data_IF_006857320864
#
_entry.id   IF_006857320864
#
_cell.length_a   1.000
_cell.length_b   1.000
_cell.length_c   1.000
_cell.angle_alpha   90.00
_cell.angle_beta   90.00
_cell.angle_gamma   90.00
#
_symmetry.space_group_name_H-M   'P 1'
#
loop_
_entity.id
_entity.type
_entity.pdbx_description
1 polymer ?
#
# COMPACT_ATOMS: atom_id res chain seq x y z
N UNK A 1 -56.48 30.92 19.82
CA UNK A 1 -55.57 30.43 18.43
C UNK A 1 -54.19 31.57 18.70
N UNK A 2 -54.23 32.99 19.78
CA UNK A 2 -52.65 33.17 19.97
C UNK A 2 -51.86 32.71 21.04
N UNK A 3 -52.15 31.70 21.74
CA UNK A 3 -51.13 30.68 22.12
C UNK A 3 -50.56 29.97 21.85
N UNK A 4 -50.62 29.28 20.33
CA UNK A 4 -50.38 28.54 19.52
C UNK A 4 -49.36 28.92 18.61
N UNK A 5 -49.37 29.85 18.24
CA UNK A 5 -47.98 29.96 17.72
C UNK A 5 -46.51 30.51 17.86
N UNK A 6 -46.59 31.25 19.45
CA UNK A 6 -45.07 31.03 20.32
C UNK A 6 -44.93 29.48 20.69
N UNK A 7 -45.91 28.22 21.25
CA UNK A 7 -45.54 27.49 20.97
C UNK A 7 -44.56 26.22 19.81
N UNK A 8 -45.27 26.80 18.63
CA UNK A 8 -45.12 26.20 17.65
C UNK A 8 -43.53 26.76 17.14
N UNK A 9 -43.15 28.29 17.47
CA UNK A 9 -41.70 29.13 17.20
C UNK A 9 -40.75 28.31 18.16
N UNK A 10 -41.21 27.81 19.33
CA UNK A 10 -40.20 27.61 20.44
C UNK A 10 -40.41 25.53 19.86
N UNK A 11 -41.04 24.97 19.09
CA UNK A 11 -40.77 23.44 18.80
C UNK A 11 -39.89 23.40 17.59
N UNK A 12 -40.24 24.64 16.95
CA UNK A 12 -39.12 24.76 15.62
C UNK A 12 -37.77 25.31 15.92
N UNK A 13 -37.55 25.99 16.77
CA UNK A 13 -36.75 26.58 17.16
C UNK A 13 -35.32 25.21 18.01
N UNK A 14 -36.22 24.51 18.79
CA UNK A 14 -35.59 23.10 19.21
C UNK A 14 -35.18 21.92 18.07
N UNK A 15 -36.03 22.02 16.86
CA UNK A 15 -36.04 20.97 16.23
C UNK A 15 -34.40 22.02 15.49
N UNK A 16 -34.15 23.33 15.37
CA UNK A 16 -33.77 23.70 14.70
C UNK A 16 -32.19 23.27 15.57
N UNK A 17 -31.73 23.68 16.45
CA UNK A 17 -31.07 23.35 17.44
C UNK A 17 -30.48 22.07 17.46
N UNK A 18 -31.49 21.12 17.65
CA UNK A 18 -31.64 19.47 17.52
C UNK A 18 -30.08 19.05 16.31
N UNK A 19 -30.99 19.45 15.22
CA UNK A 19 -30.70 19.40 13.56
C UNK A 19 -29.14 19.89 13.37
N UNK A 20 -28.88 21.51 14.04
CA UNK A 20 -27.31 22.03 13.72
C UNK A 20 -26.54 20.80 14.93
N UNK A 21 -26.69 20.43 16.30
CA UNK A 21 -26.08 19.83 17.24
C UNK A 21 -26.27 18.08 16.72
N UNK A 22 -26.64 18.10 16.01
CA UNK A 22 -26.86 16.54 15.26
C UNK A 22 -25.78 16.17 13.97
N UNK A 23 -26.09 17.64 13.49
CA UNK A 23 -25.06 17.93 12.23
C UNK A 23 -23.74 17.71 12.26
N UNK A 24 -23.06 18.46 13.58
CA UNK A 24 -21.98 18.49 13.65
C UNK A 24 -21.04 17.49 14.19
N UNK A 25 -21.74 16.21 14.73
CA UNK A 25 -21.02 15.11 15.39
C UNK A 25 -21.31 14.13 14.37
N UNK A 26 -20.27 13.93 13.05
CA UNK A 26 -19.72 12.68 13.12
C UNK A 26 -18.92 13.26 11.68
N UNK A 27 -17.54 13.80 12.20
CA UNK A 27 -16.48 13.12 11.33
C UNK A 27 -15.92 11.89 11.44
N UNK A 28 -16.07 11.34 10.37
CA UNK A 28 -15.99 9.66 10.65
C UNK A 28 -14.24 10.01 10.81
N UNK A 29 -13.63 9.24 12.09
CA UNK A 29 -12.64 9.13 12.58
C UNK A 29 -12.02 8.09 11.17
N UNK A 30 -10.73 8.69 10.58
CA UNK A 30 -10.42 8.04 9.67
C UNK A 30 -9.11 6.68 10.31
N UNK A 31 -9.21 5.95 9.85
CA UNK A 31 -8.59 5.03 10.17
C UNK A 31 -6.94 5.07 9.11
N UNK A 32 -5.93 5.46 9.62
CA UNK A 32 -4.62 5.85 9.19
C UNK A 32 -3.50 4.33 9.20
N UNK A 33 -3.73 3.26 9.42
CA UNK A 33 -3.00 2.37 9.93
C UNK A 33 -2.51 1.80 9.04
N UNK A 34 -1.83 1.35 8.62
CA UNK A 34 -1.42 0.83 7.48
C UNK A 34 -1.46 -0.37 7.12
N UNK A 35 -1.82 -0.60 5.96
CA UNK A 35 -2.61 -2.34 5.86
C UNK A 35 -1.54 -2.81 4.37
N UNK A 36 -1.25 -2.12 3.33
CA UNK A 36 -0.79 -2.18 1.94
C UNK A 36 -2.09 -3.22 1.32
N UNK A 37 -3.34 -3.26 1.86
CA UNK A 37 -3.96 -4.32 1.03
C UNK A 37 -4.52 -4.24 0.17
N UNK A 38 -4.65 -5.37 -0.98
CA UNK A 38 -5.13 -4.50 -2.09
C UNK A 38 -6.98 -4.42 -2.07
N UNK A 39 -7.53 -5.22 -1.27
CA UNK A 39 -8.69 -5.09 -0.71
C UNK A 39 -9.49 -4.04 0.42
N UNK A 40 -8.45 -3.18 0.84
CA UNK A 40 -8.43 -2.00 1.48
C UNK A 40 -8.65 -0.87 0.72
N UNK A 41 -9.73 0.06 1.43
CA UNK A 41 -10.21 1.21 1.08
C UNK A 41 -9.61 2.34 2.12
N UNK A 42 -8.80 2.21 2.66
CA UNK A 42 -8.45 2.75 3.84
C UNK A 42 -7.17 3.94 3.49
N UNK A 43 -6.76 4.69 3.94
CA UNK A 43 -5.38 5.32 3.62
C UNK A 43 -4.48 3.69 3.81
N UNK A 44 -2.93 4.09 2.79
CA UNK A 44 -2.51 3.05 2.92
C UNK A 44 -3.08 1.39 2.13
N UNK A 45 -4.26 1.29 2.07
CA UNK A 45 -4.49 0.81 1.05
C UNK A 45 -4.19 1.03 -0.10
N UNK A 46 -4.08 -0.53 -0.95
CA UNK A 46 -3.93 -0.72 -2.54
C UNK A 46 -4.95 -0.96 -3.30
N UNK A 47 -5.94 -1.10 -3.10
CA UNK A 47 -6.99 -0.86 -3.89
C UNK A 47 -7.63 -0.71 -5.10
N UNK A 48 -6.91 0.97 -5.13
CA UNK A 48 -7.41 1.88 -6.25
C UNK A 48 -6.26 1.24 -7.02
N UNK A 49 -4.90 0.82 -6.94
CA UNK A 49 -3.89 0.32 -7.87
C UNK A 49 -4.12 -0.78 -8.20
N UNK A 50 -4.74 -1.93 -7.58
CA UNK A 50 -4.85 -3.35 -7.63
C UNK A 50 -5.76 -3.30 -8.53
N UNK A 51 -6.80 -2.12 -8.81
CA UNK A 51 -8.35 -2.40 -9.45
C UNK A 51 -7.74 -1.63 -11.43
N UNK A 52 -6.43 -0.86 -11.02
CA UNK A 52 -6.29 -0.67 -12.38
C UNK A 52 -4.92 -1.30 -12.86
N UNK A 53 -4.44 -2.02 -12.15
CA UNK A 53 -3.24 -3.36 -13.07
C UNK A 53 -4.02 -3.85 -14.22
N UNK A 54 -5.10 -3.92 -14.19
CA UNK A 54 -5.39 -4.57 -15.64
C UNK A 54 -5.61 -3.36 -16.36
N UNK A 55 -6.00 -2.31 -16.46
CA UNK A 55 -5.37 -1.37 -17.49
C UNK A 55 -4.42 -0.49 -17.56
N UNK A 56 -3.36 -0.27 -16.28
CA UNK A 56 -2.22 -0.09 -16.64
C UNK A 56 -1.25 -1.29 -17.49
N UNK A 57 -1.38 -2.19 -17.21
CA UNK A 57 -0.53 -3.31 -17.56
C UNK A 57 -1.83 -4.00 -19.25
N UNK A 58 -2.22 -3.82 -19.95
CA UNK A 58 -3.34 -4.28 -20.94
C UNK A 58 -2.18 -5.62 -21.47
N UNK A 59 -3.25 -6.78 -21.45
CA UNK A 59 -2.59 -7.87 -22.22
C UNK A 59 -1.22 -8.66 -21.78
N UNK A 60 -1.36 -8.07 -20.37
CA UNK A 60 -0.26 -9.24 -18.86
C UNK A 60 -1.43 -9.76 -18.64
N UNK A 61 -0.95 -11.29 -18.19
CA UNK A 61 -1.49 -11.85 -16.91
C UNK A 61 -0.84 -11.22 -15.89
N UNK A 62 -2.23 -10.91 -14.68
CA UNK A 62 -1.73 -10.33 -13.41
C UNK A 62 -2.34 -11.40 -12.63
N UNK A 63 -0.78 -11.89 -11.73
CA UNK A 63 -1.38 -13.03 -10.66
C UNK A 63 -0.84 -12.08 -9.24
N UNK A 64 -1.84 -12.39 -8.18
CA UNK A 64 -1.67 -11.97 -6.79
C UNK A 64 -1.01 -13.55 -6.28
N UNK A 65 0.14 -13.11 -5.68
CA UNK A 65 1.18 -13.99 -4.69
C UNK A 65 0.84 -13.78 -3.57
N UNK A 66 0.02 -14.70 -2.98
CA UNK A 66 -0.10 -15.41 -1.37
C UNK A 66 0.78 -15.85 -0.17
N UNK A 67 1.66 -16.17 -0.99
CA UNK A 67 3.17 -17.50 -0.43
C UNK A 67 4.06 -16.38 -0.11
N UNK A 68 5.01 -16.76 0.58
CA UNK A 68 6.45 -16.54 0.55
C UNK A 68 7.33 -16.77 -1.08
N UNK A 69 7.64 -15.68 -1.12
CA UNK A 69 8.26 -15.67 -2.69
C UNK A 69 9.25 -16.95 -3.05
N UNK A 70 9.95 -17.11 -2.22
CA UNK A 70 10.63 -18.32 -2.08
C UNK A 70 10.22 -19.86 -2.11
N UNK A 71 8.80 -19.92 -1.50
CA UNK A 71 7.70 -21.26 -2.11
C UNK A 71 7.00 -20.86 -3.47
N UNK A 72 7.09 -19.59 -3.90
CA UNK A 72 6.10 -19.20 -5.40
C UNK A 72 7.16 -19.24 -6.55
N UNK A 73 8.59 -18.95 -6.11
CA UNK A 73 9.54 -18.87 -7.42
C UNK A 73 9.75 -20.08 -7.38
N UNK A 74 9.98 -21.10 -6.66
CA UNK A 74 10.82 -22.73 -6.73
C UNK A 74 9.66 -22.93 -7.30
N UNK A 75 8.26 -23.41 -6.73
CA UNK A 75 6.94 -23.88 -7.14
C UNK A 75 7.17 -23.71 -8.55
N UNK A 76 7.38 -22.57 -9.17
CA UNK A 76 6.71 -21.68 -10.64
C UNK A 76 8.19 -21.68 -11.33
N UNK A 77 9.17 -22.22 -10.87
CA UNK A 77 10.47 -22.69 -11.45
C UNK A 77 10.78 -23.01 -12.93
N UNK A 78 11.49 -23.86 -13.78
CA UNK A 78 11.81 -24.07 -14.93
C UNK A 78 11.79 -25.65 -14.66
N UNK A 79 12.23 -25.92 -13.40
CA UNK A 79 11.71 -27.40 -12.88
C UNK A 79 11.31 -27.44 -11.59
N UNK A 80 10.34 -26.43 -11.41
CA UNK A 80 9.02 -26.73 -10.22
C UNK A 80 8.04 -27.32 -10.68
N UNK A 81 7.24 -27.69 -9.89
CA UNK A 81 5.80 -28.23 -9.97
C UNK A 81 4.92 -27.23 -10.04
N UNK A 82 4.87 -26.31 -10.10
CA UNK A 82 3.57 -25.58 -10.49
C UNK A 82 3.10 -25.62 -11.61
N UNK A 83 2.10 -24.50 -11.63
CA UNK A 83 1.30 -24.88 -12.96
C UNK A 83 1.72 -23.77 -14.13
N UNK A 84 3.18 -22.73 -14.16
CA UNK A 84 3.81 -22.11 -15.13
C UNK A 84 4.58 -21.63 -14.48
N UNK A 85 5.95 -21.46 -15.12
CA UNK A 85 6.88 -20.82 -15.16
C UNK A 85 6.98 -19.01 -14.52
N UNK A 86 7.74 -18.58 -13.72
CA UNK A 86 7.37 -17.98 -13.16
C UNK A 86 8.29 -16.67 -13.86
N UNK A 87 8.00 -15.68 -14.79
CA UNK A 87 9.07 -15.09 -15.29
C UNK A 87 8.04 -13.02 -15.63
N UNK A 88 9.03 -12.37 -15.68
CA UNK A 88 8.12 -10.65 -15.77
C UNK A 88 8.56 -9.96 -14.65
N UNK A 89 7.68 -9.43 -14.50
CA UNK A 89 7.62 -8.49 -12.85
C UNK A 89 7.20 -8.94 -11.80
N UNK A 90 7.74 -8.74 -10.48
CA UNK A 90 7.60 -9.55 -9.42
C UNK A 90 7.19 -7.96 -8.58
N UNK A 91 6.14 -7.80 -8.21
CA UNK A 91 5.85 -6.24 -7.23
C UNK A 91 5.93 -6.78 -5.64
N UNK A 92 6.37 -6.01 -4.81
CA UNK A 92 5.83 -5.66 -3.28
C UNK A 92 6.10 -4.75 -3.02
N UNK A 93 4.65 -4.21 -2.15
CA UNK A 93 4.22 -2.74 -1.92
C UNK A 93 4.26 -3.23 -0.29
N UNK A 94 5.03 -2.76 0.62
CA UNK A 94 4.72 -2.38 2.45
C UNK A 94 4.88 -3.50 2.71
N UNK A 95 5.08 -3.74 3.68
CA UNK A 95 5.15 -4.78 4.85
C UNK A 95 5.87 -5.65 4.27
N UNK A 96 7.87 -5.87 3.56
CA UNK A 96 8.42 -6.54 3.25
C UNK A 96 9.26 -7.29 4.43
N UNK A 97 9.05 -6.71 5.33
CA UNK A 97 9.58 -7.97 7.16
C UNK A 97 9.55 -9.20 6.96
N UNK A 98 8.29 -9.75 6.71
CA UNK A 98 7.71 -11.09 6.30
C UNK A 98 8.92 -11.62 5.58
N UNK A 99 9.83 -10.93 4.26
CA UNK A 99 10.63 -11.63 3.59
C UNK A 99 11.79 -12.46 4.26
N UNK A 100 11.97 -13.51 4.20
CA UNK A 100 13.07 -14.38 4.82
C UNK A 100 14.51 -14.23 4.04
N UNK A 101 15.49 -14.64 4.98
CA UNK A 101 17.12 -14.56 3.60
C UNK A 101 16.43 -15.33 2.49
N UNK A 102 16.12 -16.64 2.83
CA UNK A 102 15.84 -17.51 1.61
C UNK A 102 14.76 -16.69 -0.04
N UNK A 103 13.31 -16.02 0.81
CA UNK A 103 13.02 -15.26 -0.08
C UNK A 103 13.82 -14.30 -0.83
N UNK A 104 14.17 -14.06 0.02
CA UNK A 104 15.41 -12.82 -1.03
C UNK A 104 16.53 -13.28 -1.80
N UNK A 105 16.80 -14.23 -1.30
CA UNK A 105 17.55 -14.68 -2.23
C UNK A 105 17.22 -15.42 -4.01
N UNK A 106 16.17 -15.75 -3.60
CA UNK A 106 15.35 -16.90 -4.97
C UNK A 106 14.71 -15.17 -5.18
N UNK A 107 14.10 -13.77 -4.73
CA UNK A 107 13.89 -12.97 -5.55
C UNK A 107 15.02 -12.36 -6.04
N UNK A 108 16.34 -12.41 -5.80
CA UNK A 108 17.57 -12.13 -6.22
C UNK A 108 18.19 -13.16 -7.43
N UNK A 109 18.19 -14.44 -7.32
CA UNK A 109 17.70 -15.33 -8.51
C UNK A 109 17.07 -15.03 -9.66
N UNK A 110 15.88 -14.50 -9.36
CA UNK A 110 14.45 -14.29 -10.01
C UNK A 110 15.63 -13.26 -10.74
N UNK A 111 15.72 -11.97 -10.47
CA UNK A 111 15.80 -10.76 -11.11
C UNK A 111 17.52 -11.23 -11.65
N UNK A 112 18.50 -12.07 -11.49
CA UNK A 112 19.65 -12.44 -11.99
C UNK A 112 19.63 -12.74 -13.60
N UNK A 113 18.33 -13.95 -13.81
CA UNK A 113 17.70 -14.60 -15.14
C UNK A 113 17.26 -13.46 -15.79
N UNK A 114 17.15 -12.32 -15.21
CA UNK A 114 16.42 -11.19 -16.85
C UNK A 114 15.34 -10.59 -16.39
N UNK A 115 14.64 -11.35 -14.85
CA UNK A 115 13.09 -10.34 -14.45
C UNK A 115 13.41 -9.33 -13.62
N UNK A 116 12.09 -8.31 -13.43
CA UNK A 116 12.42 -7.23 -12.68
C UNK A 116 11.71 -7.25 -11.32
N UNK A 117 12.46 -7.11 -10.62
CA UNK A 117 11.62 -7.04 -9.09
C UNK A 117 11.80 -5.22 -8.19
N UNK A 118 10.64 -4.99 -8.29
CA UNK A 118 10.01 -3.40 -7.62
C UNK A 118 9.57 -4.01 -5.98
N UNK A 119 10.39 -3.11 -5.08
CA UNK A 119 9.77 -3.01 -3.70
C UNK A 119 9.63 -1.84 -3.65
N UNK A 120 8.95 -1.09 -3.10
CA UNK A 120 8.25 0.13 -2.15
C UNK A 120 8.06 -0.10 -0.74
N UNK A 121 9.01 -0.06 0.10
CA UNK A 121 8.64 0.11 1.47
C UNK A 121 9.48 0.95 2.11
N UNK A 122 9.35 1.17 3.32
CA UNK A 122 10.19 1.83 4.64
C UNK A 122 11.49 1.47 4.92
N UNK A 123 11.43 0.05 4.94
CA UNK A 123 12.72 -0.88 5.42
C UNK A 123 12.59 -2.06 4.35
N UNK A 124 13.96 -1.99 4.12
CA UNK A 124 14.51 -3.69 3.54
C UNK A 124 14.93 -4.64 4.59
N UNK A 125 15.21 -5.73 3.97
CA UNK A 125 16.03 -6.58 4.99
C UNK A 125 17.32 -6.54 4.15
N UNK A 126 17.98 -7.01 5.67
CA UNK A 126 19.95 -6.61 5.64
C UNK A 126 20.33 -7.54 4.17
N UNK A 127 19.79 -9.03 4.31
CA UNK A 127 20.52 -9.50 2.80
C UNK A 127 20.16 -8.40 1.74
N UNK A 128 19.23 -7.88 1.21
CA UNK A 128 18.95 -6.78 0.47
C UNK A 128 20.21 -6.05 0.83
N UNK A 129 20.04 -5.66 1.61
CA UNK A 129 21.50 -3.99 1.96
C UNK A 129 22.57 -5.00 1.35
N UNK A 130 23.22 -5.99 2.17
CA UNK A 130 24.43 -6.58 2.32
C UNK A 130 24.73 -6.89 0.77
N UNK A 131 23.89 -7.41 -0.31
CA UNK A 131 24.17 -7.74 -1.54
C UNK A 131 24.05 -6.76 -2.13
N UNK A 132 23.12 -5.87 -2.59
CA UNK A 132 23.44 -4.90 -3.34
C UNK A 132 24.19 -3.77 -3.29
N UNK A 133 24.57 -3.52 -1.64
CA UNK A 133 25.14 -2.46 -1.55
C UNK A 133 24.52 -1.32 -1.29
N UNK A 134 22.98 -1.18 -0.97
CA UNK A 134 22.07 -0.38 -1.11
C UNK A 134 22.24 -0.19 0.59
N UNK A 135 21.85 1.55 0.78
CA UNK A 135 21.53 1.34 2.25
C UNK A 135 19.93 2.99 1.98
N UNK A 136 19.52 2.64 2.98
CA UNK A 136 17.97 3.82 3.19
C UNK A 136 17.86 4.29 4.44
N UNK A 137 18.26 6.09 4.75
CA UNK A 137 18.34 6.67 5.54
C UNK A 137 16.93 7.10 5.09
N UNK A 138 16.24 7.84 7.12
CA UNK A 138 15.14 7.68 6.78
C UNK A 138 15.12 9.68 7.20
N UNK A 139 14.81 10.31 6.24
CA UNK A 139 15.17 12.05 5.84
C UNK A 139 13.94 13.05 6.71
N UNK A 140 13.87 12.88 8.38
CA UNK A 140 12.98 13.69 8.91
C UNK A 140 13.04 14.88 8.54
N UNK A 141 12.59 15.69 7.89
CA UNK A 141 12.08 17.17 7.94
C UNK A 141 10.55 17.92 8.36
N UNK A 142 10.82 18.20 9.89
CA UNK A 142 9.86 18.95 10.49
C UNK A 142 9.39 19.97 9.60
N UNK A 143 10.14 20.95 8.57
CA UNK A 143 9.78 21.81 7.92
C UNK A 143 8.99 22.03 6.59
N UNK A 144 9.53 20.68 6.56
CA UNK A 144 8.49 20.60 5.00
C UNK A 144 7.55 19.65 4.55
N UNK A 145 6.31 19.75 4.44
CA UNK A 145 5.86 18.88 4.37
C UNK A 145 5.78 18.28 2.85
N UNK A 146 6.18 16.52 3.05
CA UNK A 146 5.98 15.76 1.74
C UNK A 146 6.43 15.76 0.12
N UNK A 147 6.65 16.85 0.25
CA UNK A 147 7.53 16.67 -1.45
C UNK A 147 8.70 17.24 -1.50
N UNK A 148 9.37 16.13 -0.77
CA UNK A 148 11.22 16.04 -1.50
C UNK A 148 11.44 15.52 -2.52
N UNK A 149 12.48 16.72 -3.08
CA UNK A 149 12.83 16.67 -4.33
C UNK A 149 14.32 15.30 -3.79
N UNK A 150 13.85 14.31 -4.73
CA UNK A 150 14.87 13.31 -4.41
C UNK A 150 15.53 13.61 -5.78
N UNK A 151 16.84 13.14 -5.84
CA UNK A 151 18.46 13.48 -6.95
C UNK A 151 18.83 12.30 -6.71
N UNK A 152 19.11 11.78 -7.84
CA UNK A 152 19.92 10.10 -7.74
C UNK A 152 21.01 10.35 -8.22
N UNK A 153 22.15 11.29 -7.36
CA UNK A 153 23.37 11.36 -8.19
C UNK A 153 24.16 10.07 -7.51
N UNK A 154 25.13 9.73 -8.14
CA UNK A 154 26.23 9.00 -8.04
C UNK A 154 27.05 9.03 -6.91
N UNK A 155 27.18 8.46 -5.90
CA UNK A 155 28.39 8.71 -4.70
C UNK A 155 29.74 8.44 -5.41
N UNK A 156 30.48 9.56 -6.10
CA UNK A 156 31.97 9.77 -6.14
C UNK A 156 32.56 8.83 -4.85
#
# INVERSE_FOLDING_TARGET
MKKLLPVILVIVALIVVAALTFGIKRTKTVDWEESFNEKSNKPYGTSVLYKELPNLFKGNKIRTVYHQPSSYLTANSEFGYGDHHAEGNYIIIGNSDYLTNFSVDKLLDFVDVGNTLFISDYYYTQRLHDTLGIDVDFEYNSKKDSISLLSFKNKT
#
